data_IF_281966881403
#
_entry.id   IF_281966881403
#
_cell.length_a   1.000
_cell.length_b   1.000
_cell.length_c   1.000
_cell.angle_alpha   90.00
_cell.angle_beta   90.00
_cell.angle_gamma   90.00
#
_symmetry.space_group_name_H-M   'P 1'
#
loop_
_entity.id
_entity.type
_entity.pdbx_description
1 polymer ?
#
# COMPACT_ATOMS: atom_id res chain seq x y z
N UNK A 1 -26.20 12.41 -12.29
CA UNK A 1 -25.54 11.64 -12.20
C UNK A 1 -23.84 11.08 -12.37
N UNK A 2 -23.34 12.33 -12.81
CA UNK A 2 -22.30 12.15 -13.05
C UNK A 2 -21.43 12.43 -11.52
N UNK A 3 -21.87 13.51 -10.67
CA UNK A 3 -21.20 13.48 -9.37
C UNK A 3 -21.76 12.43 -9.06
N UNK A 4 -22.50 11.49 -8.47
CA UNK A 4 -22.78 10.35 -8.35
C UNK A 4 -21.67 9.30 -8.62
N UNK A 5 -21.41 9.04 -9.44
CA UNK A 5 -19.76 8.41 -10.21
C UNK A 5 -18.61 8.62 -9.41
N UNK A 6 -18.47 9.83 -9.44
CA UNK A 6 -17.25 10.39 -8.82
C UNK A 6 -17.03 10.14 -7.29
N UNK A 7 -18.17 10.38 -6.54
CA UNK A 7 -18.89 9.77 -4.88
C UNK A 7 -18.42 8.35 -4.83
N UNK A 8 -19.41 7.15 -5.23
CA UNK A 8 -18.91 6.40 -5.05
C UNK A 8 -17.10 5.78 -5.12
N UNK A 9 -16.48 5.88 -6.30
CA UNK A 9 -15.25 6.14 -6.27
C UNK A 9 -14.52 6.20 -5.26
N UNK A 10 -14.54 7.37 -4.70
CA UNK A 10 -14.24 7.60 -3.89
C UNK A 10 -14.33 7.24 -2.76
N UNK A 11 -15.34 6.65 -2.17
CA UNK A 11 -16.11 5.77 -1.06
C UNK A 11 -15.35 4.66 -1.26
N UNK A 12 -15.12 3.94 -2.26
CA UNK A 12 -14.42 2.59 -2.56
C UNK A 12 -13.23 3.01 -2.74
N UNK A 13 -12.17 3.64 -2.66
CA UNK A 13 -10.92 4.21 -2.51
C UNK A 13 -10.54 4.64 -1.09
N UNK A 14 -11.58 5.19 -0.06
CA UNK A 14 -11.77 5.32 1.25
C UNK A 14 -12.06 3.96 2.07
N UNK A 15 -12.96 3.36 1.23
CA UNK A 15 -12.81 1.69 1.88
C UNK A 15 -11.73 0.52 1.74
N UNK A 16 -11.06 0.69 0.77
CA UNK A 16 -9.99 0.17 1.10
C UNK A 16 -9.04 0.64 1.58
N UNK A 17 -8.62 1.74 1.38
CA UNK A 17 -7.31 2.50 2.54
C UNK A 17 -7.82 1.94 3.81
N UNK A 18 -8.75 2.35 4.49
CA UNK A 18 -9.40 2.21 5.95
C UNK A 18 -8.90 0.52 6.00
N UNK A 19 -9.16 -0.46 5.09
CA UNK A 19 -9.38 -1.81 5.16
C UNK A 19 -7.50 -2.29 5.03
N UNK A 20 -6.89 -1.53 3.93
CA UNK A 20 -5.34 -1.68 4.51
C UNK A 20 -4.59 -1.35 5.73
N UNK A 21 -5.37 -0.28 6.06
CA UNK A 21 -4.88 0.12 7.65
C UNK A 21 -5.11 -0.59 8.53
N UNK A 22 -6.20 -0.90 8.45
CA UNK A 22 -6.59 -2.48 9.68
C UNK A 22 -5.50 -3.64 9.10
N UNK A 23 -5.11 -3.82 8.28
CA UNK A 23 -4.37 -5.20 7.71
C UNK A 23 -2.68 -4.76 8.65
N UNK A 24 -2.98 -3.05 8.42
CA UNK A 24 -1.24 -2.75 8.93
C UNK A 24 -1.43 -2.95 10.63
N UNK A 25 -2.01 -3.08 11.40
CA UNK A 25 -2.51 -3.55 12.61
C UNK A 25 -2.07 -4.81 13.30
N UNK A 26 -1.25 -5.30 13.77
CA UNK A 26 -0.63 -6.82 13.82
C UNK A 26 -1.41 -7.42 15.31
N UNK A 27 -2.33 -6.20 16.14
CA UNK A 27 -2.85 -6.35 17.11
C UNK A 27 -4.20 -5.34 17.58
N UNK A 28 -5.04 -5.53 16.61
CA UNK A 28 -5.92 -4.80 16.41
C UNK A 28 -7.64 -5.08 17.59
N UNK A 29 -7.23 -5.84 18.35
CA UNK A 29 -7.89 -6.40 18.99
C UNK A 29 -7.96 -5.61 20.93
N UNK A 30 -8.71 -6.26 21.58
CA UNK A 30 -8.63 -5.41 22.90
C UNK A 30 -7.51 -6.57 23.80
N UNK A 31 -6.64 -5.17 24.45
CA UNK A 31 -5.54 -5.65 25.30
C UNK A 31 -6.38 -6.54 26.70
N UNK A 32 -5.63 -7.58 26.70
CA UNK A 32 -6.03 -8.22 27.95
C UNK A 32 -4.60 -8.23 28.95
N UNK A 33 -4.70 -8.32 30.13
CA UNK A 33 -3.67 -8.33 31.24
C UNK A 33 -4.10 -9.94 32.07
N UNK A 34 -2.77 -11.07 32.16
CA UNK A 34 -2.93 -12.06 32.12
C UNK A 34 -1.63 -12.16 33.10
N UNK A 35 -2.09 -12.82 34.28
CA UNK A 35 -1.03 -13.13 35.52
C UNK A 35 -0.74 -14.35 35.60
N UNK A 36 1.15 -14.73 35.90
CA UNK A 36 1.16 -16.07 35.80
C UNK A 36 2.65 -15.99 36.63
N UNK A 37 2.28 -16.95 37.71
CA UNK A 37 3.38 -16.66 38.85
C UNK A 37 3.65 -15.49 38.99
N UNK A 38 4.58 -15.23 38.72
CA UNK A 38 4.91 -13.49 39.16
C UNK A 38 5.26 -12.58 37.69
N UNK A 39 4.83 -13.40 37.14
CA UNK A 39 5.07 -12.41 35.61
C UNK A 39 3.45 -11.78 35.47
N UNK A 40 3.52 -10.58 34.34
CA UNK A 40 2.42 -10.30 33.76
C UNK A 40 2.68 -10.05 32.34
N UNK A 41 1.34 -10.61 31.62
CA UNK A 41 1.55 -10.65 30.12
C UNK A 41 0.60 -10.58 29.68
N UNK A 42 1.01 -9.91 28.30
CA UNK A 42 -0.29 -8.77 27.69
C UNK A 42 -0.41 -10.14 26.25
N UNK A 43 -2.11 -10.09 26.19
CA UNK A 43 -2.60 -10.96 25.04
C UNK A 43 -3.60 -9.54 24.72
N UNK A 44 -4.08 -9.89 23.29
CA UNK A 44 -4.90 -9.16 22.56
C UNK A 44 -6.40 -10.33 22.39
N UNK A 45 -7.49 -10.08 22.96
CA UNK A 45 -8.55 -10.75 22.29
C UNK A 45 -9.56 -10.28 21.20
N UNK A 46 -10.06 -10.66 20.53
CA UNK A 46 -10.20 -10.52 19.05
C UNK A 46 -11.80 -11.74 18.41
N UNK A 47 -12.34 -11.40 18.23
CA UNK A 47 -13.30 -12.35 17.46
C UNK A 47 -13.27 -12.44 16.44
N UNK A 48 -13.46 -13.87 16.22
CA UNK A 48 -12.75 -13.77 14.74
C UNK A 48 -14.18 -15.24 13.67
N UNK A 49 -14.80 -15.13 13.31
CA UNK A 49 -15.81 -15.84 12.53
C UNK A 49 -16.92 -16.61 13.74
N UNK A 50 -17.00 -15.51 14.78
CA UNK A 50 -17.98 -15.33 15.89
C UNK A 50 -17.13 -16.41 16.96
N UNK A 51 -16.15 -17.22 16.91
CA UNK A 51 -15.25 -17.49 17.97
C UNK A 51 -14.07 -16.40 18.88
N UNK A 52 -14.36 -16.18 20.40
CA UNK A 52 -13.22 -15.06 20.96
C UNK A 52 -11.84 -16.17 20.95
N UNK A 53 -10.70 -15.28 20.38
CA UNK A 53 -9.64 -15.46 20.07
C UNK A 53 -8.73 -14.88 21.57
N UNK A 54 -7.53 -15.20 21.97
CA UNK A 54 -6.69 -14.48 22.60
C UNK A 54 -5.27 -14.83 22.16
N UNK A 55 -4.50 -14.19 21.64
CA UNK A 55 -3.20 -13.94 20.97
C UNK A 55 -2.21 -13.24 22.00
N UNK A 56 -1.21 -13.88 22.47
CA UNK A 56 0.32 -13.56 22.96
C UNK A 56 0.49 -12.53 22.17
N UNK A 57 1.01 -11.44 23.38
CA UNK A 57 1.81 -9.89 22.77
C UNK A 57 2.98 -10.10 22.91
N UNK A 58 3.17 -10.31 24.48
CA UNK A 58 4.44 -10.06 25.17
C UNK A 58 4.55 -9.75 26.35
N UNK A 59 5.61 -9.42 27.12
CA UNK A 59 5.49 -9.57 28.66
C UNK A 59 5.05 -8.14 28.73
N UNK A 60 4.32 -7.89 30.04
CA UNK A 60 3.50 -6.45 30.16
C UNK A 60 5.10 -5.11 30.27
N UNK A 61 4.47 -4.64 29.49
CA UNK A 61 5.53 -3.26 29.64
C UNK A 61 4.64 -1.83 29.95
N UNK A 62 4.23 -0.79 30.25
CA UNK A 62 3.00 -0.11 30.02
C UNK A 62 3.60 0.72 28.82
N UNK A 63 4.72 0.65 28.25
CA UNK A 63 4.67 1.30 26.79
C UNK A 63 3.90 0.50 25.80
N UNK A 64 4.11 -0.77 26.01
CA UNK A 64 3.39 -1.73 24.91
C UNK A 64 1.74 -1.89 25.44
N UNK A 65 1.69 -1.78 26.26
CA UNK A 65 -0.14 -1.92 26.92
C UNK A 65 -0.91 -0.38 26.48
N UNK A 66 -0.02 0.42 26.54
CA UNK A 66 -0.42 1.83 26.29
C UNK A 66 -0.33 1.92 24.12
N UNK A 67 0.48 0.89 23.78
CA UNK A 67 0.65 1.31 22.08
C UNK A 67 -0.56 0.05 21.71
N UNK A 68 -0.90 -0.49 22.41
CA UNK A 68 -2.11 -1.79 22.21
C UNK A 68 -3.36 -1.02 22.53
N UNK A 69 -3.65 -0.29 23.73
CA UNK A 69 -4.83 0.59 23.41
C UNK A 69 -5.35 2.00 22.43
N UNK A 70 -3.80 1.98 22.32
CA UNK A 70 -3.97 3.08 20.93
C UNK A 70 -4.61 2.17 19.65
N UNK A 71 -3.88 1.16 19.39
CA UNK A 71 -4.34 0.44 18.24
C UNK A 71 -5.63 0.10 18.42
N UNK A 72 -5.93 -0.28 19.49
CA UNK A 72 -7.63 -0.65 19.88
C UNK A 72 -8.48 0.00 18.98
N UNK A 73 -8.34 1.32 20.10
CA UNK A 73 -9.20 2.54 19.69
C UNK A 73 -8.89 3.23 17.65
N UNK A 74 -8.23 2.84 17.66
CA UNK A 74 -8.01 3.74 16.02
C UNK A 74 -8.66 2.28 14.93
N UNK A 75 -8.17 1.16 15.58
CA UNK A 75 -9.17 0.07 14.63
C UNK A 75 -10.80 0.05 14.86
N UNK A 76 -11.17 0.86 16.02
CA UNK A 76 -12.94 0.67 16.73
C UNK A 76 -13.09 2.13 15.78
N UNK A 77 -12.19 3.32 15.54
CA UNK A 77 -12.80 4.11 14.86
C UNK A 77 -12.58 4.20 13.33
N UNK A 78 -12.37 3.52 12.56
CA UNK A 78 -11.46 2.59 10.88
C UNK A 78 -12.91 1.70 10.95
N UNK A 79 -13.24 0.92 11.85
CA UNK A 79 -14.43 0.14 11.77
C UNK A 79 -16.15 0.80 11.98
N UNK A 80 -15.79 2.70 12.74
CA UNK A 80 -16.93 2.92 12.67
C UNK A 80 -17.06 3.67 11.46
N UNK A 81 -16.31 4.31 10.58
CA UNK A 81 -16.17 4.75 9.51
C UNK A 81 -16.26 4.24 8.23
N UNK A 82 -15.77 2.92 8.21
CA UNK A 82 -15.79 1.46 6.94
C UNK A 82 -17.62 1.66 7.11
N UNK A 83 -17.94 1.23 8.34
CA UNK A 83 -19.48 1.29 8.44
C UNK A 83 -20.49 2.20 7.60
N UNK A 84 -20.47 3.24 8.07
CA UNK A 84 -20.68 4.68 7.56
C UNK A 84 -20.73 4.41 6.25
N UNK A 85 -19.57 4.19 5.80
CA UNK A 85 -18.97 4.02 3.89
C UNK A 85 -20.23 3.28 3.28
N UNK A 86 -20.03 2.18 3.98
CA UNK A 86 -21.14 0.76 3.48
C UNK A 86 -22.69 1.10 3.38
N UNK A 87 -22.70 2.19 4.40
CA UNK A 87 -24.09 2.75 4.31
C UNK A 87 -24.47 3.22 2.79
N UNK A 88 -23.84 4.43 2.89
CA UNK A 88 -23.32 5.97 1.94
C UNK A 88 -23.25 4.33 0.24
N UNK A 89 -22.81 3.81 0.11
CA UNK A 89 -22.63 2.54 -0.83
C UNK A 89 -24.08 1.90 -0.96
N UNK A 90 -24.62 1.23 -0.09
CA UNK A 90 -25.71 0.77 -0.45
C UNK A 90 -26.55 1.77 -1.06
N UNK A 91 -26.84 3.14 0.09
CA UNK A 91 -28.19 4.25 -0.23
C UNK A 91 -27.52 4.33 -1.89
N UNK A 92 -26.79 4.27 -2.48
CA UNK A 92 -25.79 4.96 -3.64
C UNK A 92 -26.25 3.51 -5.05
N UNK A 93 -26.92 2.53 -4.42
CA UNK A 93 -27.08 1.47 -5.31
C UNK A 93 -26.05 0.39 -5.98
N UNK A 94 -24.80 0.67 -5.21
CA UNK A 94 -23.33 0.07 -5.72
C UNK A 94 -23.57 -1.45 -5.26
N UNK A 95 -23.33 -1.90 -5.86
CA UNK A 95 -22.88 -3.67 -5.90
C UNK A 95 -21.38 -4.03 -6.53
N UNK A 96 -21.04 -4.84 -5.71
CA UNK A 96 -19.93 -5.03 -6.23
C UNK A 96 -19.87 -6.12 -7.21
N UNK A 97 -19.04 -5.60 -8.59
CA UNK A 97 -18.74 -6.66 -9.87
C UNK A 97 -18.01 -7.71 -9.57
N UNK A 98 -18.15 -8.83 -10.23
CA UNK A 98 -17.65 -9.71 -10.13
C UNK A 98 -16.09 -9.91 -11.16
N UNK A 99 -14.93 -10.26 -10.13
CA UNK A 99 -13.54 -10.17 -10.42
C UNK A 99 -13.60 -11.15 -11.65
N UNK A 100 -12.96 -11.36 -12.91
CA UNK A 100 -12.25 -12.26 -13.82
C UNK A 100 -11.24 -13.47 -12.98
N UNK A 101 -11.56 -14.70 -13.12
CA UNK A 101 -10.64 -15.62 -12.37
C UNK A 101 -9.26 -15.52 -12.27
N UNK A 102 -8.57 -14.82 -13.51
CA UNK A 102 -6.98 -14.79 -13.40
C UNK A 102 -7.04 -13.46 -12.50
N UNK A 103 -7.58 -12.84 -12.33
CA UNK A 103 -7.34 -11.00 -11.71
C UNK A 103 -7.29 -11.47 -10.12
N UNK A 104 -8.25 -12.74 -9.86
CA UNK A 104 -8.45 -13.16 -8.19
C UNK A 104 -7.17 -13.68 -8.48
N UNK A 105 -7.05 -15.02 -9.01
CA UNK A 105 -5.79 -15.65 -9.18
C UNK A 105 -4.49 -14.62 -8.86
N UNK A 106 -4.36 -13.59 -9.50
CA UNK A 106 -3.33 -12.87 -9.39
C UNK A 106 -3.29 -12.05 -8.08
N UNK A 107 -4.50 -11.77 -7.35
CA UNK A 107 -4.32 -11.12 -6.31
C UNK A 107 -3.72 -12.07 -5.64
N UNK A 108 -4.48 -13.26 -5.10
CA UNK A 108 -3.85 -14.27 -4.53
C UNK A 108 -2.39 -14.54 -4.38
N UNK A 109 -1.85 -15.05 -5.84
CA UNK A 109 -0.55 -14.48 -5.61
C UNK A 109 0.35 -13.73 -5.38
N UNK A 110 -0.07 -12.21 -5.65
CA UNK A 110 1.16 -11.10 -5.04
C UNK A 110 0.73 -11.53 -3.79
N UNK A 111 -0.74 -11.52 -3.14
CA UNK A 111 -1.05 -11.62 -1.60
C UNK A 111 0.15 -12.87 -1.14
N UNK A 112 0.05 -13.62 -1.52
CA UNK A 112 1.01 -14.91 -0.74
C UNK A 112 2.86 -14.34 -1.00
N UNK A 113 2.77 -13.55 -2.13
CA UNK A 113 4.63 -13.15 -2.13
C UNK A 113 4.87 -11.78 -1.72
N UNK A 114 3.17 -11.59 -0.92
CA UNK A 114 4.06 -9.16 -0.49
C UNK A 114 5.01 -9.42 0.18
N UNK A 115 5.57 -10.06 1.29
CA UNK A 115 6.90 -9.54 1.99
C UNK A 115 7.82 -10.28 1.10
N UNK A 116 8.19 -10.69 0.02
CA UNK A 116 9.32 -10.82 -0.55
C UNK A 116 9.23 -9.56 -2.04
N UNK A 117 7.98 -9.16 -2.11
CA UNK A 117 7.46 -8.48 -2.95
C UNK A 117 7.89 -6.55 -2.45
N UNK A 118 7.61 -6.75 -1.12
CA UNK A 118 8.22 -5.02 -0.20
C UNK A 118 9.56 -5.24 0.16
N UNK A 119 9.70 -6.40 0.21
CA UNK A 119 11.70 -6.45 0.97
C UNK A 119 12.44 -5.95 -1.05
N UNK A 120 12.01 -6.64 -1.90
CA UNK A 120 12.88 -6.53 -3.09
C UNK A 120 12.86 -5.13 -3.45
N UNK A 121 11.25 -3.99 -3.27
CA UNK A 121 11.36 -2.94 -3.44
C UNK A 121 12.03 -2.17 -2.35
N UNK A 122 11.90 -2.11 -1.22
CA UNK A 122 12.67 -1.70 -0.44
C UNK A 122 14.26 -1.79 -0.68
N UNK A 123 14.85 -2.79 -1.03
CA UNK A 123 16.13 -2.41 -1.47
C UNK A 123 16.46 -2.03 -2.83
N UNK A 124 15.11 -1.68 -3.46
CA UNK A 124 14.65 -1.19 -4.92
C UNK A 124 15.18 0.34 -4.31
N UNK A 125 14.88 0.82 -3.48
CA UNK A 125 14.66 2.28 -2.63
C UNK A 125 15.38 2.66 -2.00
N UNK A 126 16.76 1.73 -1.74
CA UNK A 126 17.70 1.75 -1.17
C UNK A 126 17.61 1.66 0.05
N UNK A 127 16.65 0.92 0.98
CA UNK A 127 16.55 0.71 2.74
C UNK A 127 17.60 -0.19 2.36
N UNK A 128 18.45 0.16 3.98
CA UNK A 128 19.24 -0.84 4.10
C UNK A 128 18.73 -2.15 5.09
N UNK A 129 17.96 -3.14 5.00
CA UNK A 129 17.32 -4.29 4.91
C UNK A 129 17.49 -5.41 4.80
N UNK A 130 17.09 -6.63 5.40
CA UNK A 130 17.59 -8.09 5.19
C UNK A 130 15.91 -8.64 4.91
N UNK A 131 15.74 -9.46 4.20
CA UNK A 131 14.16 -10.43 4.25
C UNK A 131 14.16 -10.92 5.70
N UNK A 132 14.55 -10.94 6.39
CA UNK A 132 13.92 -11.60 7.50
C UNK A 132 13.65 -10.11 8.72
N UNK A 133 14.56 -8.91 8.36
CA UNK A 133 13.89 -7.90 9.07
C UNK A 133 12.71 -7.21 8.67
N UNK A 134 12.38 -7.08 7.42
CA UNK A 134 11.64 -6.68 6.82
C UNK A 134 10.16 -7.55 6.93
N UNK A 135 10.56 -8.89 7.37
CA UNK A 135 9.06 -9.96 7.81
C UNK A 135 8.90 -9.64 8.82
N UNK A 136 9.58 -9.26 10.18
CA UNK A 136 9.20 -8.73 11.33
C UNK A 136 9.27 -7.53 11.22
N UNK A 137 9.21 -6.76 10.54
CA UNK A 137 8.15 -5.22 10.25
C UNK A 137 6.74 -5.28 10.37
N UNK A 138 6.70 -6.30 8.90
CA UNK A 138 5.30 -6.46 8.40
C UNK A 138 4.58 -6.97 9.29
N UNK A 139 5.15 -8.40 10.27
CA UNK A 139 4.47 -9.32 10.71
C UNK A 139 3.92 -8.69 12.74
N UNK A 140 5.31 -7.98 13.13
CA UNK A 140 5.18 -7.61 14.31
C UNK A 140 5.39 -6.08 14.70
N UNK A 141 5.56 -5.19 13.13
CA UNK A 141 5.62 -3.80 13.45
C UNK A 141 6.74 -3.45 14.44
N UNK A 142 8.29 -4.90 14.83
CA UNK A 142 9.33 -4.01 15.60
C UNK A 142 10.30 -4.84 14.64
N UNK A 143 11.55 -4.09 14.53
CA UNK A 143 13.23 -3.90 14.34
C UNK A 143 14.10 -3.74 15.40
N UNK A 144 14.86 -4.27 15.27
CA UNK A 144 15.99 -3.63 15.87
C UNK A 144 17.30 -3.41 14.96
N UNK A 145 17.77 -2.41 15.14
CA UNK A 145 19.21 -1.71 13.96
C UNK A 145 18.54 -1.10 12.88
N UNK A 146 17.53 -1.17 12.59
CA UNK A 146 17.24 -0.07 11.53
C UNK A 146 16.67 1.74 11.91
N UNK A 147 16.67 2.39 11.25
CA UNK A 147 15.87 3.71 11.20
C UNK A 147 14.52 3.99 11.37
N UNK A 148 13.95 4.69 11.94
CA UNK A 148 12.60 4.87 12.04
C UNK A 148 12.20 4.75 10.62
N UNK A 149 12.81 5.75 10.24
CA UNK A 149 12.22 6.55 8.49
C UNK A 149 12.64 4.95 7.37
N UNK A 150 13.76 3.98 7.69
CA UNK A 150 13.28 3.08 6.53
C UNK A 150 12.52 1.84 7.48
N UNK A 151 12.01 1.86 8.52
CA UNK A 151 10.73 0.85 9.19
C UNK A 151 9.47 1.81 8.57
N UNK A 152 9.14 2.98 8.42
CA UNK A 152 8.05 3.72 7.78
C UNK A 152 7.58 3.47 6.09
N UNK A 153 8.92 3.35 5.72
CA UNK A 153 9.48 2.62 4.38
C UNK A 153 8.83 1.71 4.05
N UNK A 154 9.08 0.78 4.97
CA UNK A 154 8.03 -0.73 4.61
C UNK A 154 7.19 -0.92 4.80
N UNK A 155 6.76 -0.19 6.00
CA UNK A 155 4.86 -0.15 6.26
C UNK A 155 4.34 0.70 4.95
N UNK A 156 4.90 1.48 4.81
CA UNK A 156 3.92 2.64 3.90
C UNK A 156 4.04 1.59 2.73
N UNK A 157 5.26 0.93 2.43
CA UNK A 157 4.65 -0.48 0.94
C UNK A 157 4.08 -1.04 0.93
N UNK A 158 4.05 -1.76 2.18
CA UNK A 158 2.88 -2.58 2.79
C UNK A 158 1.21 -2.13 2.56
N UNK A 159 1.12 -0.95 3.30
CA UNK A 159 -0.07 0.05 2.73
C UNK A 159 -0.42 0.19 1.54
N UNK A 160 0.11 0.21 0.57
CA UNK A 160 0.20 0.80 -0.71
C UNK A 160 0.05 -1.14 -1.40
N UNK A 161 0.55 -1.67 -1.14
CA UNK A 161 0.78 -2.65 -1.49
C UNK A 161 -1.31 -3.34 -1.38
N UNK A 162 -1.91 -3.86 -0.05
CA UNK A 162 -2.42 -4.03 0.78
C UNK A 162 -3.92 -3.04 0.15
N UNK A 163 -3.44 -2.04 -0.01
CA UNK A 163 -4.33 -1.01 -1.17
C UNK A 163 -5.30 -1.47 -2.55
N UNK A 164 -3.69 -1.35 -3.47
CA UNK A 164 -3.85 -2.10 -4.91
C UNK A 164 -4.34 -3.62 -4.97
N UNK A 165 -4.46 -4.10 -3.34
CA UNK A 165 -4.61 -5.61 -3.70
C UNK A 165 -6.26 -5.65 -3.25
N UNK A 166 -6.86 -4.79 -3.03
CA UNK A 166 -8.45 -4.70 -2.70
C UNK A 166 -9.26 -4.55 -3.56
N UNK A 167 -10.12 -5.61 -3.68
CA UNK A 167 -10.97 -5.71 -4.36
C UNK A 167 -11.58 -4.52 -5.58
N UNK A 168 -12.35 -4.08 -4.78
CA UNK A 168 -12.54 -2.20 -5.55
C UNK A 168 -11.56 -1.56 -6.02
N UNK A 169 -10.33 -1.75 -5.78
CA UNK A 169 -9.25 -0.83 -6.07
C UNK A 169 -8.60 -1.81 -7.35
N UNK A 170 -9.09 -2.96 -7.52
CA UNK A 170 -8.34 -3.67 -8.36
C UNK A 170 -9.15 -3.70 -9.84
N UNK A 171 -10.29 -3.30 -9.64
CA UNK A 171 -11.41 -3.23 -10.96
C UNK A 171 -11.26 -1.76 -11.31
N UNK A 172 -10.67 -0.86 -10.52
CA UNK A 172 -10.96 1.01 -10.93
C UNK A 172 -9.84 0.79 -11.84
N UNK A 173 -10.02 2.04 -12.52
CA UNK A 173 -9.08 1.93 -13.50
C UNK A 173 -8.16 2.80 -13.41
N UNK A 174 -6.34 2.38 -13.92
CA UNK A 174 -5.20 2.71 -13.93
C UNK A 174 -4.56 3.94 -14.26
N UNK A 175 -4.96 5.43 -13.69
CA UNK A 175 -4.95 6.45 -14.15
C UNK A 175 -4.44 7.27 -13.18
N UNK A 176 -4.28 8.74 -13.71
CA UNK A 176 -3.26 9.02 -12.63
C UNK A 176 -3.68 9.61 -11.11
N UNK A 177 -5.18 9.70 -11.18
CA UNK A 177 -5.46 9.76 -9.68
C UNK A 177 -5.55 8.58 -8.70
N UNK A 178 -5.13 7.48 -9.63
CA UNK A 178 -4.54 6.07 -9.09
C UNK A 178 -3.32 6.33 -8.38
N UNK A 179 -2.16 6.27 -9.63
CA UNK A 179 -0.74 6.86 -9.13
C UNK A 179 -0.70 7.92 -7.98
N UNK A 180 -1.51 8.87 -8.11
CA UNK A 180 -1.47 10.20 -7.22
C UNK A 180 -1.75 10.01 -5.34
N UNK A 181 -2.55 8.63 -5.36
CA UNK A 181 -3.31 8.37 -4.29
C UNK A 181 -1.83 7.25 -3.40
N UNK A 182 -1.38 6.19 -4.40
CA UNK A 182 -0.48 5.26 -4.19
C UNK A 182 0.75 6.05 -3.95
N UNK A 183 1.26 7.49 -4.45
CA UNK A 183 2.09 8.22 -4.09
C UNK A 183 1.80 8.65 -2.88
N UNK A 184 0.74 8.62 -2.29
CA UNK A 184 0.31 9.53 -1.29
C UNK A 184 0.48 8.60 0.05
N UNK A 185 0.03 7.09 -0.58
CA UNK A 185 0.61 5.95 0.53
C UNK A 185 1.83 5.48 0.64
N UNK A 186 2.91 5.65 -0.34
CA UNK A 186 4.72 5.19 0.13
C UNK A 186 5.07 6.97 0.35
N UNK A 187 4.71 8.04 0.76
CA UNK A 187 4.81 8.97 1.43
C UNK A 187 4.80 9.45 2.85
N UNK A 188 3.31 8.53 3.02
CA UNK A 188 2.91 9.12 4.50
C UNK A 188 3.98 8.93 5.22
N UNK A 189 4.05 10.11 6.36
CA UNK A 189 4.78 10.34 7.65
C UNK A 189 6.08 10.81 7.04
N UNK A 190 6.28 11.18 5.47
CA UNK A 190 7.48 12.12 4.87
C UNK A 190 7.19 13.40 4.68
N UNK A 191 5.83 13.23 4.11
CA UNK A 191 5.21 14.57 3.26
C UNK A 191 3.76 14.66 3.24
N UNK A 192 3.46 16.05 3.91
CA UNK A 192 1.62 15.97 3.72
C UNK A 192 0.99 15.80 2.76
N UNK A 193 1.84 16.35 1.56
CA UNK A 193 1.18 16.21 0.09
C UNK A 193 1.89 15.42 -1.08
N UNK A 194 2.34 13.83 -0.32
CA UNK A 194 3.39 13.15 -0.96
C UNK A 194 2.32 12.70 -2.52
N UNK A 195 1.47 12.49 -2.64
CA UNK A 195 0.55 12.57 -3.92
C UNK A 195 0.25 13.36 -4.82
N UNK A 196 0.91 14.49 -4.67
CA UNK A 196 0.72 16.31 -5.80
C UNK A 196 2.32 15.88 -6.22
N UNK A 197 1.47 16.38 -7.50
CA UNK A 197 2.49 16.89 -8.38
C UNK A 197 3.88 18.00 -7.86
N UNK A 198 4.75 17.37 -8.25
CA UNK A 198 6.07 18.25 -7.91
C UNK A 198 5.73 19.65 -8.53
N UNK A 199 6.09 21.17 -7.98
CA UNK A 199 6.57 22.29 -7.90
C UNK A 199 7.82 22.89 -8.30
N UNK A 200 9.06 22.23 -8.11
CA UNK A 200 10.12 22.54 -7.53
C UNK A 200 11.30 21.49 -8.66
N UNK A 201 12.58 21.48 -8.81
CA UNK A 201 13.28 20.53 -9.77
C UNK A 201 14.29 19.62 -8.78
N UNK A 202 14.17 18.37 -9.19
CA UNK A 202 14.82 17.05 -8.86
C UNK A 202 15.79 16.99 -9.28
N UNK A 203 16.34 15.62 -8.81
CA UNK A 203 17.98 15.18 -9.42
C UNK A 203 17.69 13.32 -8.75
N UNK A 204 17.97 13.01 -10.22
CA UNK A 204 17.78 11.60 -10.09
C UNK A 204 18.98 11.04 -9.63
N UNK A 205 19.25 10.36 -8.34
CA UNK A 205 20.08 9.46 -7.65
C UNK A 205 21.05 9.25 -8.87
N UNK A 206 22.66 9.49 -8.79
CA UNK A 206 23.26 8.59 -9.94
C UNK A 206 23.28 8.64 -11.50
N UNK A 207 22.03 10.07 -11.86
CA UNK A 207 22.17 10.13 -12.97
C UNK A 207 22.78 12.12 -13.30
N UNK A 208 23.00 12.08 -14.43
CA UNK A 208 23.07 13.55 -15.07
C UNK A 208 21.55 14.53 -15.39
N UNK A 209 20.97 13.51 -15.45
CA UNK A 209 19.55 13.86 -16.13
C UNK A 209 18.78 14.70 -15.16
N UNK A 210 18.53 16.05 -15.41
CA UNK A 210 17.71 16.54 -14.31
C UNK A 210 16.04 16.48 -15.12
N UNK A 211 15.36 16.07 -14.48
CA UNK A 211 14.03 16.38 -15.24
C UNK A 211 13.04 17.21 -15.42
N UNK A 212 12.76 17.50 -16.19
CA UNK A 212 11.92 18.92 -16.62
C UNK A 212 10.68 18.92 -15.10
N UNK A 213 9.99 20.05 -15.17
CA UNK A 213 9.04 20.26 -14.16
C UNK A 213 7.76 19.71 -15.08
N UNK A 214 7.19 18.35 -13.96
CA UNK A 214 6.01 17.97 -15.02
C UNK A 214 4.85 19.12 -14.94
N UNK A 215 3.66 18.81 -16.32
CA UNK A 215 2.83 19.84 -16.34
C UNK A 215 1.67 18.50 -16.25
N UNK A 216 0.87 18.82 -15.28
CA UNK A 216 -0.40 18.30 -14.82
C UNK A 216 -1.32 17.42 -16.29
N UNK A 217 -1.66 18.09 -16.85
CA UNK A 217 -2.56 17.75 -18.50
C UNK A 217 -1.94 17.00 -19.16
N UNK A 218 -0.45 16.85 -19.21
CA UNK A 218 0.30 16.25 -19.96
C UNK A 218 0.74 14.89 -19.34
N UNK A 219 0.80 14.75 -18.17
CA UNK A 219 1.19 13.49 -17.62
C UNK A 219 -0.04 12.37 -17.20
N UNK A 220 -1.51 13.70 -16.93
CA UNK A 220 -2.51 12.57 -17.02
C UNK A 220 -2.77 11.89 -18.59
N UNK A 221 -2.74 13.05 -19.38
CA UNK A 221 -3.04 12.54 -20.62
C UNK A 221 -2.22 11.54 -21.22
N UNK A 222 -0.67 10.88 -20.74
CA UNK A 222 0.24 10.50 -21.65
C UNK A 222 -0.09 9.06 -20.45
N UNK A 223 -0.77 9.04 -19.09
CA UNK A 223 -0.77 7.66 -18.54
C UNK A 223 -1.84 7.53 -19.29
N UNK A 224 -3.03 7.83 -19.54
CA UNK A 224 -3.89 7.44 -20.09
C UNK A 224 -3.49 6.62 -21.05
N UNK A 225 -3.08 7.71 -22.27
CA UNK A 225 -2.20 6.70 -23.73
C UNK A 225 -1.81 5.78 -23.55
N UNK A 226 -0.26 5.71 -22.55
CA UNK A 226 -0.08 4.32 -22.13
C UNK A 226 -0.96 3.35 -21.71
N UNK A 227 -2.13 3.66 -20.93
CA UNK A 227 -2.83 2.84 -20.25
C UNK A 227 -3.86 2.17 -21.26
N UNK A 228 -4.16 2.51 -22.03
CA UNK A 228 -4.96 2.72 -23.72
C UNK A 228 -4.28 2.09 -24.50
N UNK A 229 -2.81 1.74 -24.69
CA UNK A 229 -2.25 1.04 -26.14
C UNK A 229 -2.98 -0.52 -26.11
N UNK A 230 -2.52 -0.63 -27.76
CA UNK A 230 -3.38 -2.15 -28.18
C UNK A 230 -2.34 -2.74 -27.97
N UNK A 231 -1.49 -3.28 -26.95
CA UNK A 231 -0.08 -4.26 -26.46
C UNK A 231 -0.54 -5.27 -25.31
N UNK A 232 0.36 -5.61 -25.44
CA UNK A 232 0.12 -6.93 -24.07
C UNK A 232 0.06 -5.75 -22.41
N UNK A 233 -0.14 -6.82 -21.98
CA UNK A 233 -0.60 -6.05 -20.31
C UNK A 233 0.82 -5.87 -19.82
N UNK A 234 1.76 -6.35 -19.88
CA UNK A 234 2.92 -6.95 -19.48
C UNK A 234 3.81 -5.61 -20.47
N UNK A 235 3.65 -5.48 -21.20
CA UNK A 235 4.24 -4.13 -22.03
C UNK A 235 3.79 -2.92 -21.55
N UNK A 236 2.18 -2.56 -21.52
CA UNK A 236 2.04 -1.85 -20.83
C UNK A 236 2.22 -1.21 -19.35
N UNK A 237 2.27 -2.20 -18.25
CA UNK A 237 2.92 -1.97 -17.19
C UNK A 237 4.26 -1.66 -17.34
N UNK A 238 5.02 -2.29 -17.86
CA UNK A 238 6.45 -1.57 -18.08
C UNK A 238 6.99 -0.07 -18.39
N UNK A 239 5.98 0.30 -19.92
CA UNK A 239 5.70 1.35 -19.96
C UNK A 239 5.31 2.55 -19.01
N UNK A 240 4.08 2.29 -18.34
CA UNK A 240 3.72 3.05 -17.37
C UNK A 240 4.78 3.22 -15.77
N UNK A 241 5.45 2.08 -15.54
CA UNK A 241 6.31 2.21 -14.73
C UNK A 241 7.86 3.09 -15.09
N UNK A 242 7.76 2.80 -16.17
CA UNK A 242 9.60 3.80 -16.50
C UNK A 242 8.76 4.70 -16.79
N UNK A 243 7.92 5.40 -17.31
CA UNK A 243 7.12 6.47 -18.19
C UNK A 243 7.29 7.75 -16.35
N UNK A 244 6.67 7.07 -15.20
CA UNK A 244 6.27 7.23 -14.12
C UNK A 244 7.81 7.47 -13.44
N UNK A 245 8.70 6.87 -13.29
CA UNK A 245 10.10 6.63 -12.96
C UNK A 245 10.66 8.02 -13.43
N UNK A 246 10.83 7.72 -14.94
CA UNK A 246 11.16 9.19 -15.55
C UNK A 246 11.34 10.24 -15.24
N UNK A 247 10.08 10.53 -15.29
CA UNK A 247 9.39 11.73 -15.53
C UNK A 247 9.36 12.37 -14.26
N UNK A 248 9.95 11.15 -12.79
CA UNK A 248 9.36 12.30 -11.16
C UNK A 248 8.52 12.84 -11.12
N UNK A 249 7.64 12.22 -11.04
CA UNK A 249 6.22 13.95 -11.09
C UNK A 249 5.74 14.20 -9.65
N UNK A 250 6.49 12.97 -8.57
CA UNK A 250 5.66 13.61 -7.39
C UNK A 250 7.51 14.08 -6.72
N UNK A 251 7.44 15.03 -5.71
CA UNK A 251 8.51 14.69 -4.87
C UNK A 251 9.35 13.97 -4.41
N UNK A 252 8.81 13.09 -4.02
CA UNK A 252 9.73 11.46 -3.86
C UNK A 252 8.88 10.61 -3.35
N UNK A 253 9.36 9.27 -3.78
CA UNK A 253 8.56 7.99 -3.65
C UNK A 253 8.09 7.73 -5.06
N UNK A 254 9.28 8.42 -6.01
CA UNK A 254 8.08 8.06 -7.43
C UNK A 254 8.74 6.78 -8.06
N UNK A 255 10.03 5.87 -7.26
CA UNK A 255 10.22 4.56 -7.98
C UNK A 255 9.20 3.70 -7.20
N UNK A 256 8.75 4.00 -5.61
CA UNK A 256 8.41 3.38 -5.02
C UNK A 256 6.74 2.92 -5.62
N UNK A 257 6.23 4.12 -5.93
CA UNK A 257 5.15 4.25 -6.64
C UNK A 257 4.51 3.60 -7.71
N UNK A 258 5.80 4.24 -8.50
CA UNK A 258 5.62 3.94 -10.03
C UNK A 258 5.83 1.97 -10.78
N UNK A 259 6.59 1.44 -9.78
CA UNK A 259 6.27 -0.14 -9.07
C UNK A 259 4.65 -0.41 -8.82
N UNK A 260 4.46 0.08 -7.88
CA UNK A 260 3.16 -0.18 -7.49
C UNK A 260 1.69 0.46 -8.57
N UNK A 261 1.90 0.92 -9.27
CA UNK A 261 1.06 1.54 -10.05
C UNK A 261 1.18 0.24 -11.15
N UNK A 262 2.50 0.00 -11.55
CA UNK A 262 1.83 -0.89 -12.61
C UNK A 262 1.86 -2.12 -12.22
N UNK A 263 1.80 -2.50 -11.12
CA UNK A 263 1.49 -3.84 -10.92
C UNK A 263 0.32 -3.47 -10.42
N UNK A 264 -1.00 -2.41 -10.39
CA UNK A 264 -2.18 -2.43 -10.19
C UNK A 264 -2.53 -2.45 -11.60
N UNK A 265 -2.20 -2.13 -12.46
CA UNK A 265 -2.45 -2.50 -13.75
C UNK A 265 -2.55 -3.83 -14.27
N UNK A 266 -1.29 -4.19 -13.78
CA UNK A 266 -0.74 -5.61 -14.59
C UNK A 266 -1.52 -6.27 -13.96
N UNK A 267 -2.25 -7.07 -12.56
CA UNK A 267 -3.07 -7.30 -11.73
C UNK A 267 -4.60 -7.36 -12.66
N UNK A 268 -4.84 -6.23 -12.36
CA UNK A 268 -5.84 -6.00 -13.12
C UNK A 268 -6.55 -6.39 -14.54
N UNK A 269 -5.44 -6.47 -15.90
CA UNK A 269 -5.56 -7.20 -16.89
C UNK A 269 -5.56 -8.64 -16.27
N UNK A 270 -5.10 -9.44 -15.67
CA UNK A 270 -5.22 -10.63 -15.96
C UNK A 270 -3.12 -11.09 -16.12
N UNK A 271 -2.41 -10.15 -15.98
CA UNK A 271 -1.02 -10.49 -16.74
C UNK A 271 -0.34 -10.41 -15.59
N UNK A 272 -0.36 -10.99 -14.41
CA UNK A 272 0.38 -11.47 -13.16
C UNK A 272 1.32 -10.17 -12.17
N UNK A 273 1.83 -10.46 -12.19
CA UNK A 273 2.74 -9.08 -11.17
C UNK A 273 4.11 -8.96 -11.47
N UNK A 274 4.80 -7.68 -11.25
CA UNK A 274 5.84 -7.34 -11.88
C UNK A 274 6.65 -7.43 -10.18
N UNK A 275 7.70 -7.97 -10.41
CA UNK A 275 9.21 -7.67 -9.06
C UNK A 275 10.45 -7.06 -10.01
N UNK A 276 11.12 -6.69 -9.18
CA UNK A 276 12.58 -6.24 -9.71
C UNK A 276 13.09 -6.72 -8.65
N UNK A 277 13.91 -7.92 -8.81
CA UNK A 277 14.41 -8.44 -7.47
C UNK A 277 15.77 -8.50 -6.92
N UNK A 278 16.12 -8.15 -5.82
CA UNK A 278 17.42 -7.50 -5.27
C UNK A 278 18.56 -7.93 -5.69
N UNK A 279 18.76 -9.03 -6.29
CA UNK A 279 20.24 -9.16 -7.63
C UNK A 279 19.87 -8.45 -8.23
N UNK A 280 18.57 -7.97 -8.84
CA UNK A 280 18.66 -7.60 -10.41
C UNK A 280 18.97 -5.53 -10.35
N UNK A 281 18.65 -5.42 -8.99
CA UNK A 281 18.71 -3.98 -8.61
C UNK A 281 20.17 -2.80 -9.21
N UNK A 282 20.70 -3.66 -8.89
CA UNK A 282 22.82 -2.77 -9.72
C UNK A 282 22.51 -2.87 -10.88
N UNK A 283 21.59 -3.87 -11.88
CA UNK A 283 21.69 -3.42 -13.03
C UNK A 283 20.51 -2.79 -13.59
N UNK A 284 19.44 -2.57 -13.10
CA UNK A 284 18.66 -1.78 -13.24
C UNK A 284 18.31 -0.52 -12.83
N UNK A 285 19.44 -0.39 -12.06
CA UNK A 285 20.02 1.35 -11.97
C UNK A 285 21.06 1.73 -13.06
N UNK A 286 21.38 1.38 -13.48
CA UNK A 286 22.43 1.76 -14.82
C UNK A 286 21.35 2.12 -15.98
#
# INVERSE_FOLDING_TARGET
>A
MAVQYQDIQELLRSRADLHARLNLMPYDGTPEIKERGEGKYLYVRKRVAGNQTSTYVGTYTEELYNLLLRNAREAREIRKELRGIEKQLAAAGYSEDELYADVINNIASARANMKMNIYDQAVLEGVATSFPQTEEIIENGKVSGMTAADVQKILNLKHAWEFILDRDVVASRSDYYMLSHIARLVNEGFFAEGGRIRGVPVTIGGSSYVPPLPNELEVKDRIREIAEENDEAINVAIKLCLYCMKTQIFLDGNKRASVIFANHYLIAHGGGFLVIPEKEVPQFKQ
#
